data_IF_258506742613
#
_entry.id   IF_258506742613
#
_cell.length_a   1.000
_cell.length_b   1.000
_cell.length_c   1.000
_cell.angle_alpha   90.00
_cell.angle_beta   90.00
_cell.angle_gamma   90.00
#
_symmetry.space_group_name_H-M   'P 1'
#
loop_
_entity.id
_entity.type
_entity.pdbx_description
1 polymer ?
#
# COMPACT_ATOMS: atom_id res chain seq x y z
N UNK A 1 -5.31 0.93 12.37
CA UNK A 1 -4.01 0.26 13.06
C UNK A 1 -3.87 -1.24 12.04
N UNK A 2 -5.09 -1.72 11.92
CA UNK A 2 -4.95 -2.61 10.71
C UNK A 2 -5.12 -2.25 9.40
N UNK A 3 -5.80 -1.32 9.02
CA UNK A 3 -5.39 -0.68 7.74
C UNK A 3 -3.99 -0.84 7.40
N UNK A 4 -3.45 0.69 8.16
CA UNK A 4 -1.78 0.83 8.13
C UNK A 4 -0.92 -1.02 8.27
N UNK A 5 -1.41 -1.83 9.15
CA UNK A 5 -0.31 -2.50 9.01
C UNK A 5 -0.93 -3.85 7.84
N UNK A 6 -1.84 -3.85 7.25
CA UNK A 6 -2.05 -5.08 6.02
C UNK A 6 -1.57 -4.33 4.52
N UNK A 7 -1.19 -2.82 4.67
CA UNK A 7 -0.78 -2.13 3.49
C UNK A 7 0.51 -2.18 3.70
N UNK A 8 1.40 -2.49 4.74
CA UNK A 8 2.48 -3.27 4.58
C UNK A 8 2.97 -4.86 5.04
N UNK A 9 1.78 -5.41 4.48
CA UNK A 9 1.86 -7.13 4.36
C UNK A 9 1.30 -7.23 2.50
N UNK A 10 0.56 -6.14 2.40
CA UNK A 10 0.76 -5.73 0.73
C UNK A 10 1.80 -4.75 -0.23
N UNK A 11 2.82 -4.64 0.77
CA UNK A 11 3.40 -3.45 -0.22
C UNK A 11 4.15 -4.19 -1.15
N UNK A 12 4.08 -3.69 -2.83
CA UNK A 12 3.91 -4.06 -3.92
C UNK A 12 5.26 -3.17 -4.61
N UNK A 13 5.66 -3.88 -5.40
CA UNK A 13 6.97 -3.31 -6.13
C UNK A 13 6.74 -3.30 -7.69
N UNK A 14 7.42 -3.02 -8.66
CA UNK A 14 7.20 -3.67 -10.08
C UNK A 14 8.51 -4.08 -10.36
N UNK A 15 7.93 -5.40 -11.14
CA UNK A 15 9.15 -6.02 -11.57
C UNK A 15 9.57 -5.50 -12.54
N UNK A 16 10.98 -5.90 -12.06
CA UNK A 16 12.22 -5.04 -13.19
C UNK A 16 11.86 -5.34 -14.81
N UNK A 17 12.28 -4.52 -15.33
CA UNK A 17 12.24 -5.31 -17.04
C UNK A 17 13.36 -6.05 -17.41
N UNK A 18 14.57 -6.48 -16.21
CA UNK A 18 15.32 -7.89 -16.22
C UNK A 18 14.61 -9.24 -16.40
N UNK A 19 13.30 -9.02 -15.60
CA UNK A 19 12.93 -10.78 -15.61
C UNK A 19 12.09 -10.79 -16.68
N UNK A 20 12.85 -12.05 -17.06
CA UNK A 20 12.10 -12.71 -18.50
C UNK A 20 10.62 -13.36 -17.63
N UNK A 21 9.85 -12.77 -18.21
CA UNK A 21 8.37 -12.84 -17.71
C UNK A 21 8.08 -14.20 -18.72
N UNK A 22 7.49 -14.95 -17.90
CA UNK A 22 6.77 -16.47 -18.51
C UNK A 22 5.68 -15.78 -19.39
N UNK A 23 5.21 -16.44 -20.82
CA UNK A 23 4.41 -16.59 -21.63
C UNK A 23 2.90 -16.27 -20.69
N UNK A 24 2.42 -14.74 -20.85
CA UNK A 24 0.76 -15.09 -20.62
C UNK A 24 0.68 -14.56 -19.56
N UNK A 25 1.88 -13.70 -18.77
CA UNK A 25 2.13 -13.23 -17.46
C UNK A 25 2.30 -11.45 -17.71
N UNK A 26 1.16 -10.82 -17.03
CA UNK A 26 0.72 -9.31 -17.69
C UNK A 26 1.78 -9.01 -16.63
N UNK A 27 2.80 -7.78 -17.61
CA UNK A 27 4.37 -7.25 -16.79
C UNK A 27 3.73 -6.09 -16.48
N UNK A 28 2.04 -5.41 -15.99
CA UNK A 28 1.50 -4.48 -15.38
C UNK A 28 1.47 -4.93 -13.47
N UNK A 29 1.64 -6.70 -13.30
CA UNK A 29 0.92 -7.05 -12.45
C UNK A 29 1.91 -6.71 -11.08
N UNK A 30 1.24 -6.43 -9.93
CA UNK A 30 2.00 -6.11 -8.46
C UNK A 30 2.55 -7.33 -8.41
N UNK A 31 3.88 -7.16 -8.00
CA UNK A 31 4.51 -8.51 -6.98
C UNK A 31 4.15 -7.85 -5.55
N UNK A 32 3.53 -8.55 -5.10
CA UNK A 32 3.67 -8.25 -3.30
C UNK A 32 4.49 -9.15 -2.80
N UNK A 33 5.20 -7.69 -2.07
CA UNK A 33 6.36 -8.43 -1.52
C UNK A 33 6.19 -7.98 0.26
N UNK A 34 5.60 -8.34 0.93
CA UNK A 34 5.22 -8.23 2.75
C UNK A 34 6.53 -8.00 3.45
N UNK A 35 6.06 -6.51 3.59
CA UNK A 35 7.24 -5.83 4.53
C UNK A 35 8.54 -5.65 3.84
N UNK A 36 8.74 -5.59 2.62
CA UNK A 36 10.07 -5.97 2.45
C UNK A 36 11.04 -6.91 2.73
N UNK A 37 10.17 -8.02 3.11
CA UNK A 37 11.31 -8.71 3.93
C UNK A 37 10.63 -10.56 3.21
N UNK A 38 11.30 -10.81 1.75
CA UNK A 38 11.44 -11.97 1.10
C UNK A 38 12.08 -12.91 1.95
N UNK A 39 12.77 -12.52 3.35
CA UNK A 39 13.52 -13.57 3.74
C UNK A 39 13.45 -14.23 5.29
N UNK A 40 11.77 -13.58 5.67
CA UNK A 40 10.98 -14.09 6.49
C UNK A 40 10.92 -15.69 6.80
N UNK A 41 11.16 -16.17 7.75
CA UNK A 41 11.25 -17.62 8.10
C UNK A 41 9.99 -17.96 9.42
N UNK A 42 9.06 -16.86 9.54
CA UNK A 42 7.54 -17.49 10.16
C UNK A 42 6.34 -16.55 9.53
N UNK A 43 5.34 -16.76 10.28
CA UNK A 43 4.14 -16.92 9.55
C UNK A 43 3.86 -15.39 8.90
N UNK A 44 3.66 -14.96 7.78
CA UNK A 44 2.71 -13.65 7.90
C UNK A 44 2.35 -12.43 8.51
N UNK A 45 1.13 -13.56 9.66
CA UNK A 45 0.28 -12.65 10.53
C UNK A 45 1.21 -12.24 11.43
N UNK A 46 2.52 -13.11 11.37
CA UNK A 46 3.36 -12.09 13.44
C UNK A 46 3.82 -10.64 12.73
N UNK A 47 3.89 -10.54 11.45
CA UNK A 47 4.26 -9.35 11.13
C UNK A 47 3.17 -8.45 11.62
N UNK A 48 2.19 -8.62 10.72
CA UNK A 48 0.85 -8.31 11.03
C UNK A 48 0.73 -7.69 12.16
N UNK A 49 0.31 -8.92 13.19
CA UNK A 49 0.08 -8.41 14.47
C UNK A 49 1.50 -7.30 15.25
N UNK A 50 2.60 -8.04 14.67
CA UNK A 50 3.54 -6.50 15.61
C UNK A 50 3.61 -5.28 15.07
N UNK A 51 3.65 -5.13 13.88
CA UNK A 51 3.09 -3.90 13.22
C UNK A 51 1.46 -3.27 13.43
N UNK A 52 0.51 -4.05 13.76
CA UNK A 52 -0.60 -3.57 14.05
C UNK A 52 -0.60 -2.97 15.64
N UNK A 53 0.44 -4.13 16.73
CA UNK A 53 0.74 -3.41 18.09
C UNK A 53 1.27 -1.81 17.91
N UNK A 54 2.24 -1.91 17.00
CA UNK A 54 3.58 -0.75 16.78
C UNK A 54 2.37 0.43 16.96
N UNK A 55 1.24 0.46 16.02
CA UNK A 55 0.50 1.31 15.53
C UNK A 55 -0.83 1.75 16.59
N UNK A 56 -1.39 0.79 16.76
CA UNK A 56 -2.15 0.81 18.38
C UNK A 56 -1.71 1.33 19.66
N UNK A 57 -0.65 0.53 20.10
CA UNK A 57 -0.56 0.65 21.30
C UNK A 57 0.40 1.93 21.58
N UNK A 58 1.87 1.72 20.74
CA UNK A 58 3.06 2.91 20.49
C UNK A 58 2.75 3.66 20.27
N UNK A 59 1.22 3.57 19.46
CA UNK A 59 0.70 5.19 18.92
C UNK A 59 1.86 5.77 17.45
N UNK A 60 2.18 5.11 16.95
CA UNK A 60 3.64 5.18 16.25
C UNK A 60 2.64 5.43 14.54
N UNK A 61 3.19 6.54 14.03
CA UNK A 61 2.25 7.15 12.58
C UNK A 61 2.84 6.71 11.37
N UNK A 62 1.95 5.69 10.89
CA UNK A 62 2.05 5.12 9.50
C UNK A 62 1.82 6.11 7.51
N UNK A 63 3.18 6.33 7.55
CA UNK A 63 3.21 7.43 6.32
C UNK A 63 3.81 6.17 4.96
N UNK A 64 3.01 6.32 3.60
CA UNK A 64 2.73 5.34 2.72
C UNK A 64 3.38 6.55 1.87
N UNK A 65 4.84 6.12 1.50
CA UNK A 65 5.49 7.41 0.40
C UNK A 65 5.47 6.42 -1.15
N UNK A 66 5.10 7.36 -2.20
CA UNK A 66 5.54 6.59 -3.59
C UNK A 66 6.58 7.20 -3.72
N UNK A 67 7.89 6.32 -3.76
CA UNK A 67 9.20 6.36 -4.63
C UNK A 67 9.84 6.22 -5.85
N UNK A 68 8.28 5.59 -6.94
CA UNK A 68 8.19 5.65 -8.03
C UNK A 68 7.87 6.78 -9.33
N UNK A 69 6.71 5.90 -9.89
CA UNK A 69 6.28 6.62 -10.87
C UNK A 69 4.48 7.26 -10.20
N UNK A 70 3.95 8.35 -10.41
CA UNK A 70 2.65 8.93 -9.92
C UNK A 70 2.16 9.05 -11.45
N UNK A 71 1.31 8.63 -12.12
CA UNK A 71 0.75 8.63 -13.13
C UNK A 71 0.94 8.85 -14.33
N UNK A 72 2.66 8.37 -14.45
CA UNK A 72 3.52 8.49 -16.12
C UNK A 72 4.64 9.60 -15.33
N UNK A 73 4.44 10.01 -14.28
CA UNK A 73 5.73 11.25 -13.82
C UNK A 73 6.61 10.55 -13.06
N UNK A 74 7.57 11.05 -12.97
CA UNK A 74 8.67 10.74 -12.02
C UNK A 74 8.77 10.98 -10.60
N UNK A 75 8.38 10.51 -9.63
CA UNK A 75 8.90 11.01 -8.08
C UNK A 75 10.33 11.14 -8.30
N UNK A 76 10.84 12.06 -7.63
CA UNK A 76 12.31 11.91 -7.84
C UNK A 76 12.83 12.12 -6.25
N UNK A 77 14.16 11.75 -6.06
CA UNK A 77 14.45 11.40 -4.38
C UNK A 77 14.48 13.10 -3.96
N UNK A 78 14.20 14.01 -4.32
CA UNK A 78 14.06 15.45 -4.06
C UNK A 78 12.59 15.89 -3.00
N UNK A 79 11.85 15.11 -4.15
CA UNK A 79 10.14 15.22 -3.67
C UNK A 79 10.16 14.09 -2.41
N UNK A 80 10.88 13.00 -2.98
CA UNK A 80 10.21 12.36 -1.54
C UNK A 80 11.44 12.78 -0.37
N UNK A 81 12.29 13.09 -0.48
CA UNK A 81 13.13 13.71 0.63
C UNK A 81 12.63 14.95 1.51
N UNK A 82 11.81 15.89 0.53
CA UNK A 82 11.37 17.15 1.06
C UNK A 82 9.65 17.40 1.84
N UNK A 83 9.15 15.76 1.37
CA UNK A 83 7.91 15.27 2.37
C UNK A 83 8.73 14.69 3.57
N UNK A 84 9.63 13.73 3.55
CA UNK A 84 10.01 13.22 4.71
C UNK A 84 10.52 14.36 5.97
N UNK A 85 11.03 15.42 5.29
CA UNK A 85 11.48 16.34 5.94
C UNK A 85 10.36 17.15 6.50
N UNK A 86 9.36 17.69 5.97
CA UNK A 86 8.33 17.98 6.26
C UNK A 86 7.66 17.48 7.56
N UNK A 87 7.22 16.09 7.26
CA UNK A 87 7.18 15.16 8.43
C UNK A 87 8.02 15.39 9.86
N UNK A 88 8.79 15.14 9.50
CA UNK A 88 9.97 14.95 10.88
C UNK A 88 10.55 16.70 11.14
N UNK A 89 10.02 17.37 10.80
CA UNK A 89 10.01 18.83 11.11
C UNK A 89 9.18 19.61 11.72
N UNK A 90 7.53 18.52 11.27
CA UNK A 90 6.33 18.90 12.11
C UNK A 90 5.57 19.97 10.95
N UNK A 91 6.01 20.48 9.90
CA UNK A 91 5.17 21.13 8.91
C UNK A 91 4.73 20.61 7.73
N UNK A 92 4.27 18.65 7.83
CA UNK A 92 3.81 18.56 7.06
C UNK A 92 2.29 18.88 7.37
N UNK A 93 1.10 19.50 6.15
CA UNK A 93 0.18 19.26 6.37
C UNK A 93 -0.48 18.31 5.97
N UNK A 94 -1.87 17.66 6.13
CA UNK A 94 -2.55 16.45 5.93
C UNK A 94 -3.80 16.94 5.87
N UNK A 95 -4.53 16.24 4.89
CA UNK A 95 -5.87 16.70 4.46
C UNK A 95 -6.71 15.11 4.40
N UNK A 96 -8.10 15.03 4.69
CA UNK A 96 -8.26 13.60 4.27
C UNK A 96 -8.82 13.65 2.77
N UNK A 97 -7.95 12.46 2.25
CA UNK A 97 -8.09 12.34 0.81
C UNK A 97 -9.53 11.37 0.06
N UNK A 98 -9.74 12.44 -0.52
CA UNK A 98 -11.07 12.07 -1.52
C UNK A 98 -12.34 11.93 -0.44
N UNK A 99 -12.90 10.59 -0.33
CA UNK A 99 -14.10 9.85 0.16
C UNK A 99 -13.75 9.21 1.74
N UNK A 100 -12.35 8.74 1.54
CA UNK A 100 -11.70 8.42 2.57
C UNK A 100 -11.82 8.16 4.21
N UNK A 101 -12.56 7.59 4.99
CA UNK A 101 -12.77 8.01 6.17
C UNK A 101 -11.67 8.16 7.18
N UNK A 102 -10.08 7.09 6.68
CA UNK A 102 -9.02 6.56 7.58
C UNK A 102 -8.33 7.04 7.21
N UNK A 103 -7.59 7.76 5.78
CA UNK A 103 -6.54 7.94 4.96
C UNK A 103 -6.51 9.44 4.54
N UNK A 104 -5.57 10.14 4.83
CA UNK A 104 -5.38 11.41 4.44
C UNK A 104 -4.20 11.26 3.78
N UNK A 105 -3.67 12.86 2.90
CA UNK A 105 -2.80 13.10 1.88
C UNK A 105 -2.34 14.40 2.33
N UNK A 106 -0.75 14.32 2.21
CA UNK A 106 0.04 15.61 2.17
C UNK A 106 0.04 15.85 0.48
N UNK A 107 -0.55 17.11 0.22
CA UNK A 107 -0.52 17.86 -1.00
C UNK A 107 1.10 17.96 -1.33
N UNK A 108 1.58 17.50 -2.62
CA UNK A 108 2.67 17.38 -3.28
C UNK A 108 2.54 18.41 -4.63
N UNK A 109 3.25 19.59 -4.78
CA UNK A 109 2.79 20.11 -6.08
C UNK A 109 3.45 19.36 -7.08
N UNK A 110 2.56 19.29 -8.02
CA UNK A 110 2.50 18.41 -9.63
C UNK A 110 2.27 16.84 -9.07
N UNK A 111 1.98 16.64 -7.82
CA UNK A 111 1.53 15.30 -7.38
C UNK A 111 0.49 14.97 -6.49
N UNK A 112 -0.61 15.98 -6.95
CA UNK A 112 -1.69 16.16 -6.34
C UNK A 112 -3.04 15.08 -7.33
N UNK A 113 -3.56 14.26 -6.30
CA UNK A 113 -4.32 13.15 -7.12
C UNK A 113 -5.44 13.78 -7.36
N UNK A 114 -6.10 13.69 -8.98
CA UNK A 114 -7.38 14.64 -9.18
C UNK A 114 -8.38 13.03 -8.80
N UNK A 115 -9.18 13.02 -7.53
CA UNK A 115 -10.18 12.38 -7.41
C UNK A 115 -11.40 12.42 -8.40
N UNK A 116 -11.50 13.20 -8.94
CA UNK A 116 -12.90 13.42 -10.21
C UNK A 116 -12.22 13.22 -11.29
N UNK A 117 -10.88 12.36 -11.72
CA UNK A 117 -10.50 11.71 -12.86
C UNK A 117 -11.15 10.40 -13.06
N UNK A 118 -11.51 9.51 -13.78
CA UNK A 118 -12.38 8.29 -14.08
C UNK A 118 -11.33 7.32 -13.77
N UNK A 119 -10.28 7.69 -14.20
CA UNK A 119 -9.25 7.03 -15.13
C UNK A 119 -8.12 6.69 -13.70
N UNK A 120 -8.03 7.74 -13.00
CA UNK A 120 -7.21 7.79 -11.93
C UNK A 120 -7.71 6.94 -10.44
N UNK A 121 -9.34 7.11 -10.62
CA UNK A 121 -9.86 6.21 -9.49
C UNK A 121 -10.34 5.01 -9.81
N UNK A 122 -10.35 4.29 -11.44
CA UNK A 122 -10.30 3.17 -11.65
C UNK A 122 -9.23 2.34 -11.86
N UNK A 123 -7.62 3.16 -11.32
CA UNK A 123 -6.43 2.71 -11.18
C UNK A 123 -6.53 2.53 -9.96
N UNK A 124 -6.49 3.45 -9.18
CA UNK A 124 -6.66 3.10 -8.06
C UNK A 124 -7.09 1.84 -7.06
N UNK A 125 -8.90 1.71 -7.60
CA UNK A 125 -9.42 0.30 -7.13
C UNK A 125 -9.30 -0.50 -7.76
N UNK A 126 -8.43 -0.79 -8.56
CA UNK A 126 -7.62 -1.77 -9.41
C UNK A 126 -6.88 -2.34 -8.57
N UNK A 127 -5.39 -1.00 -7.94
CA UNK A 127 -4.53 -1.49 -7.26
C UNK A 127 -4.67 -2.09 -5.98
N UNK A 128 -6.05 -1.42 -5.10
CA UNK A 128 -6.90 -2.24 -3.77
C UNK A 128 -7.23 -3.30 -3.92
N UNK A 129 -8.19 -3.63 -4.96
CA UNK A 129 -8.70 -4.83 -5.60
C UNK A 129 -7.75 -6.02 -5.90
N UNK A 130 -6.62 -5.85 -6.10
CA UNK A 130 -5.45 -6.40 -6.44
C UNK A 130 -4.40 -6.88 -4.61
N UNK A 131 -5.13 -5.98 -4.02
CA UNK A 131 -4.37 -6.35 -2.57
C UNK A 131 -5.31 -6.84 -1.51
N UNK A 132 -6.73 -6.80 -1.80
CA UNK A 132 -7.57 -7.84 -1.64
C UNK A 132 -7.81 -9.51 -2.24
N UNK A 133 -7.08 -9.40 -3.55
CA UNK A 133 -6.98 -10.64 -3.85
C UNK A 133 -5.97 -11.45 -3.17
N UNK A 134 -4.79 -10.58 -3.25
CA UNK A 134 -3.57 -11.11 -2.88
C UNK A 134 -3.89 -11.35 -1.00
N UNK A 135 -4.64 -10.78 -0.70
CA UNK A 135 -4.65 -11.14 1.47
C UNK A 135 -5.40 -12.67 0.92
N UNK A 136 -6.84 -12.35 0.45
CA UNK A 136 -7.87 -13.75 0.32
C UNK A 136 -6.80 -15.04 -0.50
N UNK A 137 -6.25 -15.11 -0.94
CA UNK A 137 -5.69 -16.04 -1.94
C UNK A 137 -4.64 -16.46 -0.60
N UNK A 138 -3.76 -16.08 0.64
CA UNK A 138 -3.30 -16.65 1.26
C UNK A 138 -3.85 -17.43 2.04
N UNK A 139 -5.18 -17.66 2.24
CA UNK A 139 -5.43 -18.49 2.79
C UNK A 139 -5.68 -19.86 2.54
N UNK A 140 -5.38 -20.59 1.11
CA UNK A 140 -4.89 -21.61 0.74
C UNK A 140 -3.54 -21.86 0.06
N UNK A 141 -2.99 -20.59 -0.39
CA UNK A 141 -1.78 -20.31 -0.64
C UNK A 141 -0.66 -21.26 0.32
N UNK A 142 0.36 -22.09 -0.32
CA UNK A 142 1.17 -22.80 0.35
C UNK A 142 0.52 -23.40 1.66
N UNK A 143 -0.67 -24.22 2.06
CA UNK A 143 -1.68 -24.21 3.18
C UNK A 143 -1.92 -23.41 4.09
N UNK A 144 -1.83 -22.35 3.42
CA UNK A 144 -2.43 -21.19 4.24
C UNK A 144 -1.41 -20.97 5.34
N UNK A 145 -0.63 -21.11 5.18
CA UNK A 145 0.58 -20.55 5.89
C UNK A 145 0.93 -19.15 5.91
N UNK A 146 0.65 -18.70 5.13
CA UNK A 146 0.95 -16.25 5.10
C UNK A 146 -0.72 -16.24 5.37
N UNK A 147 -1.43 -17.08 5.91
CA UNK A 147 -3.04 -16.06 6.39
C UNK A 147 -2.88 -15.30 7.32
N UNK A 148 -3.31 -14.08 6.90
CA UNK A 148 -3.82 -13.20 7.53
C UNK A 148 -5.14 -12.92 8.60
N UNK A 149 -5.04 -12.35 9.63
CA UNK A 149 -6.29 -12.27 10.72
C UNK A 149 -7.43 -11.47 9.29
N UNK A 150 -9.12 -11.98 10.16
CA UNK A 150 -9.81 -11.27 8.62
C UNK A 150 -10.12 -10.14 9.02
N UNK A 151 -9.45 -9.21 9.67
CA UNK A 151 -9.39 -7.43 10.27
C UNK A 151 -8.30 -7.25 9.09
N UNK A 152 -7.47 -7.89 8.43
CA UNK A 152 -6.71 -7.69 7.11
C UNK A 152 -7.62 -6.90 5.77
N UNK A 153 -8.43 -8.16 5.65
CA UNK A 153 -8.81 -8.59 4.44
C UNK A 153 -10.33 -7.39 4.22
N UNK A 154 -10.92 -7.21 5.86
CA UNK A 154 -12.45 -6.07 5.91
C UNK A 154 -11.33 -5.27 5.60
N UNK A 155 -10.00 -4.25 6.54
CA UNK A 155 -10.00 -3.01 6.38
C UNK A 155 -9.55 -2.26 4.74
N UNK A 156 -8.66 -3.37 3.72
CA UNK A 156 -8.94 -3.09 1.95
C UNK A 156 -10.02 -3.08 1.77
N UNK A 157 -11.04 -4.01 2.17
CA UNK A 157 -12.32 -4.09 1.26
C UNK A 157 -13.17 -3.10 1.73
N UNK A 158 -12.75 -2.24 3.11
CA UNK A 158 -13.71 -0.57 3.15
C UNK A 158 -12.66 0.03 2.37
N UNK A 159 -11.70 0.24 2.10
CA UNK A 159 -11.21 0.84 1.01
C UNK A 159 -11.46 1.10 -0.17
N UNK A 160 -11.50 0.20 -1.06
CA UNK A 160 -12.54 0.26 -1.91
C UNK A 160 -13.89 0.21 -1.72
N UNK A 161 -14.73 0.34 -1.32
CA UNK A 161 -15.91 0.64 -0.84
C UNK A 161 -16.34 1.76 -0.38
N UNK A 162 -15.27 2.44 0.01
CA UNK A 162 -15.20 3.82 0.09
C UNK A 162 -14.84 4.82 -1.31
N UNK A 163 -13.94 4.39 -2.10
CA UNK A 163 -13.92 4.76 -3.59
C UNK A 163 -15.17 4.47 -4.81
N UNK A 164 -15.85 5.34 -4.43
CA UNK A 164 -17.30 5.71 -5.29
C UNK A 164 -16.94 6.09 -6.70
#
# INVERSE_FOLDING_TARGET
>A
SALASVMGATLATKRTSAERLAPGVDPNALVVEPYANPFRTYNLADDFNKFKQLFEVNKVDCYILNTGDFMGKKVTPAVTLGALEAVVEGTATFKKWGSFSDIQIMEVEGFVPNMSDASYVAELKARMLDRVEFVASRDTAKGGYDKLPAIALEALQNVVNELK
#
